data_IF_296796095347
#
_entry.id   IF_296796095347
#
_cell.length_a   1.000
_cell.length_b   1.000
_cell.length_c   1.000
_cell.angle_alpha   90.00
_cell.angle_beta   90.00
_cell.angle_gamma   90.00
#
_symmetry.space_group_name_H-M   'P 1'
#
loop_
_entity.id
_entity.type
_entity.pdbx_description
1 polymer ?
#
# COMPACT_ATOMS: atom_id res chain seq x y z
N UNK A 1 -13.79 27.64 13.44
CA UNK A 1 -13.33 26.30 13.29
C UNK A 1 -14.35 25.19 12.84
N UNK A 2 -14.78 25.21 11.52
CA UNK A 2 -15.92 23.95 11.39
C UNK A 2 -15.69 23.60 10.11
N UNK A 3 -14.45 23.12 9.54
CA UNK A 3 -13.88 23.23 7.92
C UNK A 3 -12.98 21.79 7.42
N UNK A 4 -12.44 21.11 8.89
CA UNK A 4 -11.85 19.52 8.54
C UNK A 4 -12.79 18.59 8.66
N UNK A 5 -13.28 18.21 8.27
CA UNK A 5 -13.84 16.71 8.25
C UNK A 5 -12.54 15.59 8.44
N UNK A 6 -13.44 14.79 9.13
CA UNK A 6 -12.11 13.84 9.51
C UNK A 6 -11.66 12.93 8.32
N UNK A 7 -10.51 12.26 8.52
CA UNK A 7 -9.98 12.17 7.18
C UNK A 7 -10.43 10.40 7.35
N UNK A 8 -11.27 9.77 6.13
CA UNK A 8 -11.49 8.34 5.95
C UNK A 8 -10.59 7.73 5.46
N UNK A 9 -10.36 6.45 6.11
CA UNK A 9 -9.58 5.76 5.69
C UNK A 9 -10.30 4.82 3.98
N UNK A 10 -9.34 4.43 3.15
CA UNK A 10 -9.23 4.63 1.92
C UNK A 10 -10.29 2.81 1.91
N UNK A 11 -10.47 2.48 0.57
CA UNK A 11 -11.12 0.95 0.60
C UNK A 11 -9.68 0.25 0.55
N UNK A 12 -9.81 -1.23 0.71
CA UNK A 12 -8.73 -2.03 0.61
C UNK A 12 -7.72 -1.80 -0.65
N UNK A 13 -8.90 -2.11 -2.11
CA UNK A 13 -7.90 -2.01 -2.98
C UNK A 13 -7.26 -0.84 -3.39
N UNK A 14 -7.61 0.20 -2.67
CA UNK A 14 -7.05 1.97 -3.01
C UNK A 14 -5.66 1.61 -1.61
N UNK A 15 -6.02 1.09 -0.82
CA UNK A 15 -4.41 1.07 -0.11
C UNK A 15 -3.32 0.71 -1.00
N UNK A 16 -3.36 -0.11 -1.68
CA UNK A 16 -2.74 -0.90 -2.35
C UNK A 16 -2.41 -0.01 -4.01
N UNK A 17 -3.38 0.36 -4.66
CA UNK A 17 -3.19 1.21 -5.73
C UNK A 17 -2.36 2.62 -5.34
N UNK A 18 -2.29 3.05 -3.84
CA UNK A 18 -1.93 4.40 -3.40
C UNK A 18 -0.42 4.01 -3.46
N UNK A 19 0.18 3.06 -2.48
CA UNK A 19 1.66 2.38 -2.44
C UNK A 19 2.32 2.43 -3.76
N UNK A 20 1.46 1.79 -4.99
CA UNK A 20 1.70 1.32 -6.10
C UNK A 20 2.07 2.74 -6.99
N UNK A 21 1.04 3.60 -7.18
CA UNK A 21 1.05 5.12 -7.91
C UNK A 21 2.18 5.69 -7.01
N UNK A 22 2.45 6.15 -5.74
CA UNK A 22 3.28 6.81 -5.03
C UNK A 22 5.06 6.60 -5.62
N UNK A 23 5.00 5.00 -5.59
CA UNK A 23 6.14 4.72 -5.58
C UNK A 23 6.42 4.10 -7.48
N UNK A 24 5.86 4.57 -8.63
CA UNK A 24 5.71 4.51 -10.07
C UNK A 24 5.59 3.24 -10.35
N UNK A 25 5.28 2.12 -9.69
CA UNK A 25 5.06 0.75 -9.69
C UNK A 25 3.92 0.83 -10.68
N UNK A 26 2.90 1.36 -10.84
CA UNK A 26 1.39 1.00 -11.06
C UNK A 26 1.31 0.83 -12.26
N UNK A 27 0.62 0.02 -12.81
CA UNK A 27 0.22 -0.47 -13.87
C UNK A 27 -1.11 -0.36 -14.63
N UNK A 28 -1.27 0.58 -15.32
CA UNK A 28 -3.05 1.39 -15.97
C UNK A 28 -3.50 0.53 -16.66
N UNK A 29 -3.08 -0.75 -17.06
CA UNK A 29 -3.52 -1.47 -18.17
C UNK A 29 -4.80 -1.90 -17.68
N UNK A 30 -6.04 -1.53 -18.54
CA UNK A 30 -7.47 -1.57 -18.24
C UNK A 30 -8.18 -2.65 -18.76
N UNK A 31 -8.90 -3.50 -18.18
CA UNK A 31 -9.44 -4.77 -18.46
C UNK A 31 -8.89 -6.06 -18.84
N UNK A 32 -9.20 -7.16 -19.22
CA UNK A 32 -8.57 -8.25 -19.27
C UNK A 32 -8.32 -9.25 -18.03
N UNK A 33 -7.61 -10.06 -17.99
CA UNK A 33 -7.92 -11.35 -16.76
C UNK A 33 -7.34 -10.64 -15.33
N UNK A 34 -8.33 -11.66 -14.34
CA UNK A 34 -7.60 -11.15 -12.92
C UNK A 34 -6.43 -11.21 -12.26
N UNK A 35 -5.75 -10.57 -11.56
CA UNK A 35 -4.12 -10.72 -11.49
C UNK A 35 -4.12 -11.70 -10.12
N UNK A 36 -3.13 -12.02 -9.54
CA UNK A 36 -2.87 -12.76 -8.90
C UNK A 36 -1.37 -12.39 -7.86
N UNK A 37 -1.80 -11.57 -6.68
CA UNK A 37 -0.73 -10.67 -5.99
C UNK A 37 -0.08 -11.72 -5.02
N UNK A 38 1.51 -11.40 -4.62
CA UNK A 38 1.87 -12.47 -4.21
C UNK A 38 1.45 -12.75 -2.40
N UNK A 39 1.13 -13.78 -2.31
CA UNK A 39 0.36 -14.03 -0.92
C UNK A 39 0.98 -15.19 -0.24
N UNK A 40 1.11 -15.67 0.94
CA UNK A 40 2.05 -16.47 1.77
C UNK A 40 1.38 -17.60 1.41
N UNK A 41 2.98 -18.48 1.25
CA UNK A 41 3.04 -20.14 1.32
C UNK A 41 1.84 -20.98 2.07
N UNK A 42 0.79 -21.72 1.22
CA UNK A 42 -0.07 -22.61 2.61
C UNK A 42 -1.00 -21.90 2.35
N UNK A 43 -1.21 -20.42 2.44
CA UNK A 43 -2.19 -20.02 2.34
C UNK A 43 -3.80 -20.33 2.09
N UNK A 44 -4.22 -21.46 1.06
CA UNK A 44 -5.44 -22.50 0.37
C UNK A 44 -5.25 -23.48 1.01
N UNK A 45 -4.10 -23.83 1.35
CA UNK A 45 -4.34 -25.22 1.79
C UNK A 45 -5.18 -26.06 3.02
N UNK A 46 -6.01 -25.07 3.23
CA UNK A 46 -7.25 -25.65 4.09
C UNK A 46 -8.50 -25.92 3.08
N UNK A 47 -8.18 -25.50 2.17
CA UNK A 47 -8.94 -25.75 0.69
C UNK A 47 -8.82 -26.96 0.58
N UNK A 48 -9.46 -27.89 0.96
CA UNK A 48 -9.26 -29.53 0.43
C UNK A 48 -10.54 -30.27 -0.71
N UNK A 49 -11.64 -29.13 -1.06
CA UNK A 49 -12.92 -29.47 -1.70
C UNK A 49 -13.28 -28.67 -2.75
N UNK A 50 -12.10 -28.68 -4.13
CA UNK A 50 -11.19 -29.48 -4.46
C UNK A 50 -9.68 -28.42 -3.75
N UNK A 51 -8.68 -29.61 -3.79
CA UNK A 51 -7.56 -28.75 -3.82
C UNK A 51 -7.22 -27.57 -4.95
N UNK A 52 -6.49 -26.39 -4.00
CA UNK A 52 -6.44 -24.92 -4.89
C UNK A 52 -5.01 -24.59 -5.05
N UNK A 53 -4.18 -24.76 -6.19
CA UNK A 53 -2.97 -24.15 -6.30
C UNK A 53 -2.76 -22.58 -6.58
N UNK A 54 -1.99 -22.04 -6.01
CA UNK A 54 -1.75 -20.57 -6.20
C UNK A 54 -0.77 -20.20 -7.02
N UNK A 55 -0.58 -19.35 -7.97
CA UNK A 55 0.02 -18.96 -9.08
C UNK A 55 0.47 -17.82 -8.58
N UNK A 56 0.98 -16.92 -8.15
CA UNK A 56 1.62 -15.23 -8.55
C UNK A 56 1.31 -15.01 -9.76
N UNK A 57 1.02 -14.07 -10.32
CA UNK A 57 1.07 -13.42 -11.70
C UNK A 57 2.61 -12.63 -11.56
N UNK A 58 3.29 -12.42 -13.09
CA UNK A 58 4.28 -11.99 -12.65
C UNK A 58 4.61 -10.72 -14.17
N UNK A 59 5.92 -10.12 -13.64
CA UNK A 59 5.77 -8.82 -15.00
C UNK A 59 4.99 -7.95 -13.79
N UNK A 60 4.19 -6.53 -15.05
CA UNK A 60 3.80 -6.05 -14.70
C UNK A 60 2.23 -6.05 -14.25
N UNK A 61 2.12 -7.43 -14.55
CA UNK A 61 0.69 -7.83 -14.18
C UNK A 61 0.83 -7.80 -12.20
N UNK A 62 1.70 -7.82 -11.49
CA UNK A 62 1.80 -7.79 -10.62
C UNK A 62 1.46 -6.66 -9.94
N UNK A 63 2.09 -5.65 -10.74
CA UNK A 63 1.49 -4.37 -10.26
C UNK A 63 0.42 -3.59 -10.30
N UNK A 64 -0.88 -4.27 -11.00
CA UNK A 64 -2.23 -3.66 -11.75
C UNK A 64 -3.00 -3.12 -10.29
N UNK A 65 -4.08 -2.62 -10.82
CA UNK A 65 -4.87 -2.19 -9.37
C UNK A 65 -5.33 -3.06 -8.66
N UNK A 66 -5.46 -2.64 -7.68
CA UNK A 66 -6.20 -3.65 -6.83
C UNK A 66 -8.05 -4.14 -7.21
N UNK A 67 -8.33 -3.22 -7.51
CA UNK A 67 -9.66 -3.59 -8.46
C UNK A 67 -9.61 -5.26 -9.31
N UNK A 68 -8.19 -5.52 -9.73
CA UNK A 68 -8.47 -6.69 -10.76
C UNK A 68 -7.67 -7.71 -9.89
N UNK A 69 -7.41 -7.58 -8.77
CA UNK A 69 -7.12 -8.71 -7.69
C UNK A 69 -8.11 -9.93 -7.92
N UNK A 70 -8.26 -11.18 -8.05
CA UNK A 70 -8.35 -12.48 -8.21
C UNK A 70 -9.20 -12.32 -6.63
N UNK A 71 -11.11 -12.35 -6.97
CA UNK A 71 -11.65 -12.54 -5.61
C UNK A 71 -12.21 -14.10 -5.69
N UNK A 72 -11.96 -14.90 -4.16
CA UNK A 72 -12.95 -16.19 -4.85
C UNK A 72 -13.63 -15.62 -3.42
N UNK A 73 -15.23 -16.57 -3.54
CA UNK A 73 -15.86 -16.07 -2.79
C UNK A 73 -15.66 -15.96 -1.58
N UNK A 74 -15.03 -17.12 -0.85
CA UNK A 74 -14.67 -17.20 0.62
C UNK A 74 -13.34 -17.01 0.87
N UNK A 75 -12.79 -16.35 -0.10
CA UNK A 75 -11.03 -16.62 -0.11
C UNK A 75 -10.55 -15.20 -0.56
N UNK A 76 -10.28 -14.41 -0.22
CA UNK A 76 -10.10 -13.10 -0.24
C UNK A 76 -8.35 -12.83 -0.21
N UNK A 77 -7.99 -11.75 -1.21
CA UNK A 77 -6.06 -12.04 -0.70
C UNK A 77 -6.25 -10.99 0.66
N UNK A 78 -5.34 -12.05 1.34
CA UNK A 78 -4.83 -11.75 3.05
C UNK A 78 -4.51 -10.01 3.06
N UNK A 79 -4.24 -9.68 2.07
CA UNK A 79 -3.87 -7.80 2.81
C UNK A 79 -5.16 -7.34 2.12
N UNK A 80 -6.12 -7.55 1.13
CA UNK A 80 -7.79 -6.99 0.82
C UNK A 80 -8.57 -7.30 2.54
N UNK A 81 -8.27 -8.77 3.16
CA UNK A 81 -9.16 -8.96 3.93
C UNK A 81 -8.52 -8.20 5.46
N UNK A 82 -7.19 -8.04 5.42
CA UNK A 82 -6.69 -7.11 6.34
C UNK A 82 -7.85 -6.21 6.83
N UNK A 83 -7.48 -5.27 5.60
CA UNK A 83 -8.05 -3.90 5.02
C UNK A 83 -9.95 -3.97 4.94
N UNK A 84 -10.66 -4.77 5.18
CA UNK A 84 -11.65 -5.34 5.50
C UNK A 84 -12.49 -4.73 4.23
N UNK A 85 -12.36 -5.30 3.56
CA UNK A 85 -12.70 -5.21 1.95
C UNK A 85 -13.64 -6.61 2.38
N UNK A 86 -14.89 -6.16 1.62
CA UNK A 86 -15.97 -7.41 2.13
C UNK A 86 -15.92 -8.88 1.62
N UNK A 87 -16.29 -9.66 1.67
CA UNK A 87 -16.80 -10.88 1.24
C UNK A 87 -17.73 -10.84 0.43
N UNK A 88 -17.45 -11.42 -0.77
CA UNK A 88 -18.26 -11.89 -1.63
C UNK A 88 -19.70 -12.65 -1.81
N UNK A 89 -20.10 -12.90 -0.18
CA UNK A 89 -20.71 -13.88 0.23
C UNK A 89 -22.38 -13.44 0.14
N UNK A 90 -22.30 -12.19 0.59
CA UNK A 90 -23.60 -11.35 0.88
C UNK A 90 -23.43 -9.70 0.44
N UNK A 91 -24.57 -8.84 -0.10
CA UNK A 91 -24.65 -7.67 -0.50
C UNK A 91 -24.17 -6.92 0.99
N UNK A 92 -22.92 -5.98 0.39
CA UNK A 92 -22.50 -5.31 1.12
C UNK A 92 -22.81 -3.89 1.15
N UNK A 93 -23.48 -3.05 1.37
CA UNK A 93 -24.40 -1.85 1.33
C UNK A 93 -23.26 -0.33 1.84
N UNK A 94 -23.00 -0.73 3.23
CA UNK A 94 -21.69 -0.04 3.66
C UNK A 94 -20.96 -1.12 3.96
N UNK A 95 -19.60 -0.53 3.47
CA UNK A 95 -18.23 -1.10 3.81
C UNK A 95 -18.20 -0.77 5.22
N UNK A 96 -17.52 -1.21 6.17
CA UNK A 96 -16.60 -0.88 7.52
C UNK A 96 -15.62 -0.83 7.21
N UNK A 97 -14.75 -0.02 7.94
CA UNK A 97 -13.22 0.90 8.06
C UNK A 97 -12.77 0.34 9.43
N UNK A 98 -11.62 -0.17 9.97
CA UNK A 98 -10.79 -0.35 11.01
C UNK A 98 -9.53 0.55 11.01
N UNK A 99 -9.32 0.59 11.91
CA UNK A 99 -7.94 0.78 12.17
C UNK A 99 -7.10 0.25 13.38
N UNK A 100 -6.52 -0.91 13.03
CA UNK A 100 -6.13 -2.33 13.57
C UNK A 100 -4.34 -2.00 13.18
N UNK A 101 -3.59 -2.59 14.49
CA UNK A 101 -2.24 -2.59 14.41
C UNK A 101 -1.95 -3.66 13.26
N UNK A 102 -2.67 -4.78 12.98
CA UNK A 102 -2.84 -5.61 11.94
C UNK A 102 -2.55 -4.70 10.35
N UNK A 103 -3.00 -4.28 10.44
CA UNK A 103 -3.35 -3.05 9.33
C UNK A 103 -1.70 -2.58 9.29
N UNK A 104 -1.12 -1.72 10.10
CA UNK A 104 -0.32 -1.41 10.31
C UNK A 104 1.10 -2.20 10.13
N UNK A 105 0.98 -3.59 10.56
CA UNK A 105 2.32 -4.60 10.55
C UNK A 105 2.19 -5.12 8.80
N UNK A 106 0.91 -5.32 8.23
CA UNK A 106 0.55 -5.60 6.57
C UNK A 106 1.42 -4.42 6.24
N UNK A 107 1.07 -3.24 6.09
CA UNK A 107 1.93 -2.44 5.27
C UNK A 107 3.18 -2.09 5.30
N UNK A 108 3.73 -2.83 6.60
CA UNK A 108 5.16 -2.45 6.88
C UNK A 108 6.16 -3.65 6.54
N UNK A 109 5.03 -5.05 6.33
CA UNK A 109 5.74 -6.61 6.28
C UNK A 109 5.76 -6.97 4.78
N UNK A 110 4.35 -6.64 3.89
CA UNK A 110 3.57 -7.26 3.47
C UNK A 110 4.40 -7.26 2.17
N UNK A 111 4.88 -8.03 0.81
CA UNK A 111 6.00 -7.85 -0.03
C UNK A 111 5.71 -6.84 -0.94
N UNK A 112 4.81 -6.82 -1.25
CA UNK A 112 4.30 -5.63 -1.88
C UNK A 112 4.75 -3.93 -1.66
N UNK A 113 4.11 -3.74 -0.74
CA UNK A 113 4.65 -2.47 0.17
C UNK A 113 6.25 -2.49 0.72
N UNK A 114 6.72 -3.36 1.06
CA UNK A 114 7.82 -3.55 0.58
C UNK A 114 9.16 -3.18 -0.73
N UNK A 115 8.32 -3.82 -1.65
CA UNK A 115 8.91 -3.24 -2.87
C UNK A 115 8.55 -2.02 -3.23
N UNK A 116 7.23 -1.57 -2.72
CA UNK A 116 7.11 0.00 -3.31
C UNK A 116 7.64 0.77 -2.03
N UNK A 117 7.80 0.81 -1.17
CA UNK A 117 9.21 1.41 0.16
C UNK A 117 10.28 1.12 -0.53
N UNK A 118 11.01 0.38 -1.30
CA UNK A 118 12.16 0.19 -2.52
C UNK A 118 11.97 1.46 -3.49
N UNK A 119 11.26 1.15 -4.26
CA UNK A 119 11.18 1.57 -5.81
C UNK A 119 10.58 3.15 -5.16
N UNK A 120 9.75 3.19 -4.44
CA UNK A 120 10.14 5.03 -3.76
C UNK A 120 11.28 5.20 -3.46
N UNK A 121 12.18 5.01 -2.08
CA UNK A 121 13.15 5.57 -2.03
C UNK A 121 14.45 5.66 -3.66
N UNK A 122 14.03 4.42 -4.31
CA UNK A 122 14.94 4.71 -5.64
C UNK A 122 14.62 6.03 -6.26
N UNK A 123 13.57 6.37 -6.41
CA UNK A 123 12.76 7.37 -7.02
C UNK A 123 13.02 9.15 -6.20
N UNK A 124 13.12 8.83 -4.33
CA UNK A 124 13.99 9.99 -3.83
C UNK A 124 15.20 10.16 -4.81
N UNK A 125 15.46 9.39 -4.42
CA UNK A 125 17.78 9.59 -5.20
C UNK A 125 17.52 9.86 -6.52
N UNK A 126 16.78 9.83 -7.70
CA UNK A 126 16.60 10.51 -8.92
C UNK A 126 15.95 11.88 -9.20
N UNK A 127 14.93 12.03 -8.24
CA UNK A 127 13.99 12.81 -8.68
C UNK A 127 14.20 14.30 -7.74
N UNK A 128 14.55 13.74 -6.31
CA UNK A 128 14.39 14.73 -4.76
C UNK A 128 15.63 15.32 -4.69
N UNK A 129 16.13 15.43 -5.78
CA UNK A 129 17.79 15.97 -6.14
C UNK A 129 18.92 15.96 -5.24
N UNK A 130 19.65 16.79 -4.92
CA UNK A 130 20.92 16.00 -4.28
C UNK A 130 21.48 16.28 -2.49
N UNK A 131 20.62 16.90 -2.16
CA UNK A 131 20.60 16.72 -0.47
C UNK A 131 19.96 16.24 0.10
N UNK A 132 20.15 15.15 1.01
CA UNK A 132 18.95 13.94 1.79
C UNK A 132 17.79 15.18 2.11
N UNK A 133 17.91 16.20 2.72
CA UNK A 133 16.71 17.23 2.80
C UNK A 133 16.06 17.61 2.12
N UNK A 134 16.39 17.78 0.36
CA UNK A 134 15.15 17.58 -0.92
C UNK A 134 14.59 16.63 -1.23
N UNK A 135 15.44 15.09 -0.70
CA UNK A 135 14.81 13.79 -0.84
C UNK A 135 13.81 13.58 -0.17
N UNK A 136 13.98 13.63 1.38
CA UNK A 136 12.98 13.69 1.95
C UNK A 136 12.01 14.17 1.93
N UNK A 137 12.06 15.79 1.65
CA UNK A 137 11.01 16.49 1.46
C UNK A 137 10.20 16.66 0.17
N UNK A 138 10.72 15.88 -1.07
CA UNK A 138 9.87 14.77 -2.34
C UNK A 138 9.36 13.72 -1.79
N UNK A 139 10.24 13.06 -1.07
CA UNK A 139 9.09 11.99 -1.00
C UNK A 139 8.02 12.15 -0.21
N UNK A 140 8.25 12.67 1.39
CA UNK A 140 7.29 13.78 1.68
C UNK A 140 5.77 14.22 1.08
N UNK A 141 6.38 15.09 0.08
CA UNK A 141 5.25 15.45 -0.52
C UNK A 141 4.55 14.39 -1.44
N UNK A 142 4.96 13.79 -2.02
CA UNK A 142 4.55 12.79 -3.60
C UNK A 142 3.94 11.48 -2.67
N UNK A 143 3.83 11.49 -1.13
CA UNK A 143 2.94 10.27 -0.04
C UNK A 143 2.11 11.56 0.54
N UNK A 144 2.01 12.77 0.33
CA UNK A 144 1.20 13.05 1.59
C UNK A 144 0.42 14.02 1.14
N UNK A 145 1.01 14.48 -0.26
CA UNK A 145 0.14 15.68 -0.88
C UNK A 145 0.82 16.82 -0.46
N UNK A 146 1.33 17.05 0.61
CA UNK A 146 2.02 18.51 0.96
C UNK A 146 3.12 18.60 1.79
N UNK A 147 3.82 19.70 1.76
CA UNK A 147 5.40 19.80 1.98
C UNK A 147 5.56 19.23 3.84
N UNK A 148 6.40 18.85 3.98
CA UNK A 148 6.37 18.45 5.57
C UNK A 148 6.97 19.90 6.33
N UNK A 149 6.35 19.55 7.44
CA UNK A 149 6.38 20.39 8.63
C UNK A 149 7.87 20.40 9.29
N UNK A 150 8.02 21.25 9.65
CA UNK A 150 10.03 21.62 9.86
C UNK A 150 9.96 20.22 11.19
N UNK A 151 8.99 20.26 11.80
CA UNK A 151 9.25 18.98 12.76
C UNK A 151 9.39 17.60 12.59
N UNK A 152 8.31 17.25 11.79
CA UNK A 152 8.38 15.89 10.59
C UNK A 152 9.48 15.92 9.99
N UNK A 153 10.16 17.02 9.18
CA UNK A 153 11.29 16.77 8.20
C UNK A 153 12.72 16.53 9.37
N UNK A 154 12.75 17.16 10.49
CA UNK A 154 13.54 17.04 11.35
C UNK A 154 13.53 15.33 11.84
N UNK A 155 12.47 14.34 12.16
CA UNK A 155 12.45 13.22 12.44
C UNK A 155 12.72 12.16 11.35
N UNK A 156 12.12 12.78 10.11
CA UNK A 156 12.59 12.19 8.86
C UNK A 156 14.01 12.31 8.67
N UNK A 157 14.77 13.35 8.65
CA UNK A 157 15.93 13.09 8.72
C UNK A 157 16.84 12.58 9.54
N UNK A 158 16.19 12.81 11.01
CA UNK A 158 16.74 11.26 12.04
C UNK A 158 16.79 10.32 11.53
N UNK A 159 15.78 9.83 10.97
CA UNK A 159 15.81 8.24 10.45
C UNK A 159 16.63 7.96 9.32
N UNK A 160 16.79 9.07 8.36
CA UNK A 160 17.45 8.81 7.33
C UNK A 160 18.90 8.87 7.64
N UNK A 161 19.54 9.38 8.47
CA UNK A 161 20.73 9.22 9.29
C UNK A 161 21.06 7.87 9.82
N UNK A 162 20.01 7.27 10.48
CA UNK A 162 20.00 6.18 11.07
C UNK A 162 20.17 4.91 10.54
N UNK A 163 19.51 5.17 9.13
CA UNK A 163 19.21 3.82 8.21
C UNK A 163 19.51 4.42 6.79
N UNK A 164 18.84 4.46 6.14
CA UNK A 164 18.65 5.00 4.14
C UNK A 164 17.29 5.31 3.66
N UNK A 165 17.67 6.26 2.94
CA UNK A 165 15.83 6.30 2.06
C UNK A 165 14.86 5.20 2.23
N UNK A 166 14.98 3.96 2.26
CA UNK A 166 14.68 3.01 2.53
C UNK A 166 13.72 2.46 3.63
N UNK A 167 14.19 3.31 4.79
CA UNK A 167 13.81 3.09 6.21
C UNK A 167 12.75 4.57 6.11
N UNK A 168 13.05 5.52 5.55
CA UNK A 168 12.08 7.20 5.65
C UNK A 168 10.87 6.49 4.59
N UNK A 169 10.89 5.60 3.61
CA UNK A 169 10.28 5.10 2.56
C UNK A 169 8.92 4.23 3.43
N UNK A 170 9.49 3.39 4.04
CA UNK A 170 8.90 2.47 4.96
C UNK A 170 7.89 3.44 5.81
N UNK A 171 8.40 3.98 6.76
CA UNK A 171 7.79 4.83 7.25
C UNK A 171 6.41 6.04 6.86
N UNK A 172 7.29 6.37 5.59
CA UNK A 172 5.95 7.33 4.85
C UNK A 172 5.08 6.32 4.44
N UNK A 173 4.73 5.41 4.10
CA UNK A 173 4.15 4.50 3.54
C UNK A 173 2.93 3.58 4.63
N UNK A 174 3.43 3.58 5.76
CA UNK A 174 2.69 3.62 6.71
C UNK A 174 2.35 4.18 7.61
N UNK A 175 2.22 5.63 7.15
CA UNK A 175 1.49 6.61 7.69
C UNK A 175 -0.06 6.07 7.80
N UNK A 176 -0.27 7.32 8.82
CA UNK A 176 -2.00 6.67 8.76
C UNK A 176 -2.79 7.99 7.80
N UNK A 177 -2.15 9.21 7.25
CA UNK A 177 -2.54 9.93 6.44
C UNK A 177 -2.01 9.36 4.92
N UNK A 178 -1.74 8.46 4.67
CA UNK A 178 -1.10 7.84 3.64
C UNK A 178 -2.17 7.08 2.80
N UNK A 179 -2.89 6.33 3.95
CA UNK A 179 -4.14 5.61 3.49
C UNK A 179 -5.73 5.95 4.18
N UNK A 180 -5.66 7.58 3.71
CA UNK A 180 -6.59 8.17 4.07
C UNK A 180 -7.10 9.43 2.92
N UNK A 181 -8.19 9.94 2.83
CA UNK A 181 -8.73 10.83 1.80
C UNK A 181 -9.17 12.16 2.77
N UNK A 182 -9.09 13.24 2.29
CA UNK A 182 -9.72 14.51 2.97
C UNK A 182 -10.97 14.87 2.32
#
# INVERSE_FOLDING_TARGET
LLARQSRLRVDAETVRDIALSVSGLLTEKFGGPSIRPIQPEGYLAALNFPKRDYSASHGADLYRRGLYVHWQRSFLHPSLLTFDAPSREECTVNRVSSNTPLQALVLLNDPIYVEAAQALAKRAATFGGATPEARVNWAFERVTGRPPSSQERSELLGLYRRGSMFSVARALLNLSETITRN
#
